data_IF_949577870609
#
_entry.id   IF_949577870609
#
_cell.length_a   1.000
_cell.length_b   1.000
_cell.length_c   1.000
_cell.angle_alpha   90.00
_cell.angle_beta   90.00
_cell.angle_gamma   90.00
#
_symmetry.space_group_name_H-M   'P 1'
#
loop_
_entity.id
_entity.type
_entity.pdbx_description
1 polymer ?
#
# COMPACT_ATOMS: atom_id res chain seq x y z
N UNK A 1 -17.36 19.16 6.68
CA UNK A 1 -15.85 18.81 6.45
C UNK A 1 -16.20 17.23 5.93
N UNK A 2 -16.17 16.94 4.49
CA UNK A 2 -16.52 15.42 4.29
C UNK A 2 -14.92 15.15 3.49
N UNK A 3 -14.26 15.39 4.27
CA UNK A 3 -13.15 15.02 3.35
C UNK A 3 -12.71 13.60 3.64
N UNK A 4 -13.03 13.01 3.19
CA UNK A 4 -12.95 11.52 2.75
C UNK A 4 -12.75 11.29 1.47
N UNK A 5 -11.47 10.63 1.07
CA UNK A 5 -11.22 10.47 -0.54
C UNK A 5 -12.33 9.82 -0.81
N UNK A 6 -12.83 10.38 -2.12
CA UNK A 6 -13.78 9.12 -2.85
C UNK A 6 -13.10 8.47 -3.09
N UNK A 7 -13.81 7.36 -4.53
CA UNK A 7 -13.11 6.47 -5.09
C UNK A 7 -12.07 6.76 -5.72
N UNK A 8 -12.10 7.58 -7.27
CA UNK A 8 -10.98 8.01 -7.47
C UNK A 8 -9.93 8.27 -6.73
N UNK A 9 -9.69 8.87 -5.73
CA UNK A 9 -8.89 9.28 -4.80
C UNK A 9 -8.78 7.97 -3.99
N UNK A 10 -9.59 6.80 -3.86
CA UNK A 10 -8.92 5.75 -3.21
C UNK A 10 -7.71 5.30 -4.17
N UNK A 11 -8.72 5.20 -5.39
CA UNK A 11 -7.62 4.20 -6.16
C UNK A 11 -6.11 5.04 -6.42
N UNK A 12 -6.47 5.98 -6.36
CA UNK A 12 -4.69 6.98 -6.54
C UNK A 12 -3.75 6.14 -5.92
N UNK A 13 -4.57 6.22 -4.04
CA UNK A 13 -3.95 6.26 -3.17
C UNK A 13 -2.96 4.84 -2.91
N UNK A 14 -4.15 4.03 -3.46
CA UNK A 14 -3.76 2.57 -3.93
C UNK A 14 -2.85 2.23 -4.51
N UNK A 15 -2.71 2.50 -5.66
CA UNK A 15 -1.88 2.66 -6.99
C UNK A 15 -0.59 3.28 -6.86
N UNK A 16 -0.23 4.28 -6.06
CA UNK A 16 1.10 5.14 -5.18
C UNK A 16 1.30 4.15 -4.56
N UNK A 17 0.20 3.58 -3.54
CA UNK A 17 0.81 2.78 -2.62
C UNK A 17 1.51 1.30 -2.98
N UNK A 18 0.46 0.76 -4.07
CA UNK A 18 1.06 -0.42 -4.87
C UNK A 18 2.68 -0.06 -5.36
N UNK A 19 2.93 0.94 -6.02
CA UNK A 19 4.23 1.24 -6.85
C UNK A 19 5.63 1.36 -5.96
N UNK A 20 5.05 2.23 -4.85
CA UNK A 20 5.85 2.31 -3.38
C UNK A 20 6.36 0.89 -3.28
N UNK A 21 5.79 0.18 -2.89
CA UNK A 21 6.22 -1.02 -2.06
C UNK A 21 6.43 -1.89 -3.14
N UNK A 22 5.83 -2.21 -4.35
CA UNK A 22 6.85 -2.62 -5.62
C UNK A 22 8.45 -2.80 -5.86
N UNK A 23 8.36 -1.31 -5.75
CA UNK A 23 10.14 -1.02 -5.49
C UNK A 23 10.47 -0.59 -4.53
N UNK A 24 9.97 -0.64 -3.79
CA UNK A 24 10.61 -1.50 -1.96
C UNK A 24 10.83 -2.55 -2.24
N UNK A 25 10.22 -3.30 -2.49
CA UNK A 25 10.04 -4.55 -2.94
C UNK A 25 11.42 -5.54 -3.38
N UNK A 26 11.03 -4.09 -4.70
CA UNK A 26 12.17 -4.87 -5.59
C UNK A 26 13.39 -4.25 -5.41
N UNK A 27 13.95 -3.56 -4.44
CA UNK A 27 15.13 -2.96 -3.77
C UNK A 27 15.75 -3.78 -2.72
N UNK A 28 14.33 -3.57 -1.47
CA UNK A 28 14.82 -4.49 -0.40
C UNK A 28 14.45 -6.14 0.20
N UNK A 29 13.43 -6.16 -0.91
CA UNK A 29 12.31 -7.32 -0.91
C UNK A 29 13.06 -9.00 -1.20
N UNK A 30 12.30 -9.87 -1.42
CA UNK A 30 13.11 -11.39 -1.28
C UNK A 30 13.89 -11.77 -2.13
N UNK A 31 15.66 -11.59 -2.24
CA UNK A 31 16.45 -12.48 -2.97
C UNK A 31 17.75 -11.87 -2.92
N UNK A 32 17.78 -11.01 -2.78
CA UNK A 32 18.77 -9.65 -3.01
C UNK A 32 19.84 -10.01 -1.53
N UNK A 33 20.08 -10.23 -0.37
CA UNK A 33 20.66 -10.46 0.44
C UNK A 33 20.52 -11.44 1.44
N UNK A 34 21.59 -12.22 1.49
CA UNK A 34 21.84 -13.32 2.58
C UNK A 34 21.26 -13.43 3.94
N UNK A 35 20.93 -14.65 4.00
CA UNK A 35 20.18 -15.30 5.42
C UNK A 35 19.29 -14.71 6.01
N UNK A 36 19.26 -12.84 5.97
CA UNK A 36 18.41 -12.34 6.66
C UNK A 36 17.14 -11.76 5.61
N UNK A 37 16.91 -12.10 4.62
CA UNK A 37 16.10 -12.11 3.31
C UNK A 37 13.97 -12.56 3.67
N UNK A 38 14.42 -13.30 4.62
CA UNK A 38 13.04 -13.61 5.08
C UNK A 38 12.13 -12.76 6.08
N UNK A 39 13.33 -12.13 6.47
CA UNK A 39 12.34 -11.10 7.75
C UNK A 39 11.74 -9.88 7.05
N UNK A 40 12.65 -8.98 6.36
CA UNK A 40 12.70 -7.77 5.26
C UNK A 40 11.56 -7.53 4.61
N UNK A 41 11.30 -8.99 3.97
CA UNK A 41 10.10 -8.75 2.49
C UNK A 41 9.00 -8.72 4.20
N UNK A 42 8.95 -9.93 4.61
CA UNK A 42 7.68 -10.21 5.26
C UNK A 42 7.31 -8.83 5.87
N UNK A 43 8.12 -8.17 6.94
CA UNK A 43 8.22 -6.70 7.95
C UNK A 43 7.24 -5.77 6.52
N UNK A 44 7.72 -5.92 5.53
CA UNK A 44 7.21 -4.75 4.15
C UNK A 44 5.78 -5.65 3.58
N UNK A 45 5.23 -6.80 3.25
CA UNK A 45 4.40 -7.06 3.50
C UNK A 45 3.26 -6.88 4.49
N UNK A 46 3.85 -6.74 5.73
CA UNK A 46 2.56 -6.35 6.89
C UNK A 46 2.34 -5.31 7.06
N UNK A 47 3.27 -4.07 6.26
CA UNK A 47 3.22 -2.83 6.02
C UNK A 47 2.46 -2.18 5.22
N UNK A 48 2.06 -2.87 3.81
CA UNK A 48 1.57 -2.69 2.91
C UNK A 48 0.03 -2.76 3.02
N UNK A 49 -0.26 -4.36 3.91
CA UNK A 49 -1.34 -4.41 4.20
C UNK A 49 -2.19 -3.74 5.06
N UNK A 50 -1.82 -3.65 5.87
CA UNK A 50 -1.69 -2.27 7.10
C UNK A 50 -2.50 -1.22 6.25
N UNK A 51 -1.48 -0.19 5.50
CA UNK A 51 -1.88 0.47 4.88
C UNK A 51 -3.24 0.73 4.00
N UNK A 52 -2.84 -0.66 2.75
CA UNK A 52 -4.03 -0.67 2.18
C UNK A 52 -5.29 -1.13 3.08
N UNK A 53 -5.68 -1.63 4.00
CA UNK A 53 -6.35 -1.65 4.81
C UNK A 53 -6.90 0.06 5.13
N UNK A 54 -6.22 0.55 5.85
CA UNK A 54 -6.34 2.30 6.20
C UNK A 54 -7.12 2.83 4.94
N UNK A 55 -6.14 2.60 3.83
CA UNK A 55 -6.90 3.08 2.76
C UNK A 55 -8.70 2.96 2.21
N UNK A 56 -8.84 1.65 1.87
CA UNK A 56 -9.95 0.78 1.97
C UNK A 56 -11.18 0.86 3.05
N UNK A 57 -10.49 1.25 4.03
CA UNK A 57 -11.60 1.64 5.26
C UNK A 57 -12.19 3.08 5.09
N UNK A 58 -11.13 3.74 4.77
CA UNK A 58 -11.28 5.43 4.78
C UNK A 58 -11.65 5.80 3.60
N UNK A 59 -11.86 5.23 2.15
CA UNK A 59 -12.29 5.68 1.47
C UNK A 59 -13.60 5.45 1.35
N UNK A 60 -14.74 6.19 1.03
CA UNK A 60 -16.36 6.23 0.38
C UNK A 60 -16.07 5.46 -1.15
N UNK A 61 -16.27 4.20 -1.04
CA UNK A 61 -16.33 3.74 -2.47
C UNK A 61 -17.96 4.13 -3.24
N UNK A 62 -18.62 4.32 -2.61
CA UNK A 62 -20.00 5.18 -2.62
C UNK A 62 -20.11 6.18 -3.72
N UNK A 63 -19.01 6.83 -3.33
CA UNK A 63 -18.75 8.31 -3.59
C UNK A 63 -18.04 8.54 -5.18
N UNK A 64 -18.49 8.43 -6.66
CA UNK A 64 -17.69 8.30 -7.40
C UNK A 64 -16.80 9.66 -8.11
N UNK A 65 -16.38 10.78 -6.53
CA UNK A 65 -16.33 12.29 -6.48
C UNK A 65 -14.76 12.29 -6.26
N UNK A 66 -13.92 13.17 -6.28
CA UNK A 66 -12.74 13.46 -5.23
C UNK A 66 -13.10 13.89 -3.88
#
# INVERSE_FOLDING_TARGET
MNDRPGCLGGILRLLALRWLFDWLQDRFGFGRGGVCGCGCGFVLLLLFLAFTCSIVTGTDWFQLGF
#
